data_IF_812066591429
#
_entry.id   IF_812066591429
#
_cell.length_a   1.000
_cell.length_b   1.000
_cell.length_c   1.000
_cell.angle_alpha   90.00
_cell.angle_beta   90.00
_cell.angle_gamma   90.00
#
_symmetry.space_group_name_H-M   'P 1'
#
loop_
_entity.id
_entity.type
_entity.pdbx_description
1 polymer ?
#
# COMPACT_ATOMS: atom_id res chain seq x y z
N UNK A 1 -4.92 -1.21 1.59
CA UNK A 1 -3.35 -1.81 1.63
C UNK A 1 -2.56 -1.57 2.67
N UNK A 2 -2.41 -0.30 3.02
CA UNK A 2 -1.35 0.32 4.86
C UNK A 2 -2.44 0.77 5.44
N UNK A 3 -3.96 1.20 5.09
CA UNK A 3 -5.19 1.41 5.70
C UNK A 3 -5.71 -0.30 6.30
N UNK A 4 -5.49 -1.31 6.03
CA UNK A 4 -5.59 -2.19 5.90
C UNK A 4 -7.11 -3.01 4.83
N UNK A 5 -6.89 -2.02 3.63
CA UNK A 5 -8.20 -2.37 2.95
C UNK A 5 -7.20 -3.79 1.57
N UNK A 6 -8.57 -4.72 1.74
CA UNK A 6 -7.67 -4.95 0.15
C UNK A 6 -7.61 -4.62 -1.33
N UNK A 7 -6.84 -4.92 -2.15
CA UNK A 7 -6.75 -4.26 -3.81
C UNK A 7 -6.84 -5.31 -4.24
N UNK A 8 -7.78 -5.40 -5.24
CA UNK A 8 -8.27 -6.41 -6.26
C UNK A 8 -7.13 -6.77 -6.73
N UNK A 9 -6.49 -8.13 -7.56
CA UNK A 9 -5.55 -8.61 -8.38
C UNK A 9 -6.07 -9.76 -8.96
N UNK A 10 -5.88 -9.60 -10.29
CA UNK A 10 -5.39 -10.69 -11.23
C UNK A 10 -3.95 -11.80 -11.40
N UNK A 11 -4.39 -12.92 -10.59
CA UNK A 11 -3.66 -13.60 -10.34
C UNK A 11 -3.02 -14.91 -11.54
N UNK A 12 -4.55 -14.71 -12.49
CA UNK A 12 -4.17 -15.24 -13.42
C UNK A 12 -3.51 -15.21 -14.63
N UNK A 13 -3.04 -14.01 -14.53
CA UNK A 13 -1.98 -13.41 -15.93
C UNK A 13 -0.49 -13.80 -15.53
N UNK A 14 0.27 -13.99 -14.23
CA UNK A 14 1.21 -13.98 -13.92
C UNK A 14 2.31 -15.15 -14.56
N UNK A 15 3.20 -14.72 -15.17
CA UNK A 15 3.99 -15.54 -16.33
C UNK A 15 4.77 -16.33 -15.66
N UNK A 16 5.26 -16.44 -14.23
CA UNK A 16 6.06 -16.85 -13.18
C UNK A 16 7.40 -16.11 -13.25
N UNK A 17 7.72 -14.95 -14.01
CA UNK A 17 8.90 -14.23 -14.62
C UNK A 17 9.05 -13.56 -13.32
N UNK A 18 10.33 -13.66 -12.98
CA UNK A 18 11.36 -12.80 -11.72
C UNK A 18 11.72 -11.70 -12.29
N UNK A 19 11.89 -11.05 -13.56
CA UNK A 19 12.78 -9.84 -13.84
C UNK A 19 11.99 -8.93 -14.56
N UNK A 20 10.50 -9.35 -15.08
CA UNK A 20 9.35 -8.98 -16.05
C UNK A 20 8.33 -8.61 -15.74
N UNK A 21 8.49 -7.50 -14.71
CA UNK A 21 6.37 -7.18 -14.45
C UNK A 21 6.09 -5.47 -15.65
N UNK A 22 5.17 -6.66 -15.87
CA UNK A 22 4.16 -5.75 -16.83
C UNK A 22 2.82 -4.54 -16.79
N UNK A 23 2.81 -5.46 -15.71
CA UNK A 23 1.49 -5.06 -14.67
C UNK A 23 1.64 -4.81 -13.44
N UNK A 24 0.73 -4.43 -12.46
CA UNK A 24 0.77 -4.03 -11.02
C UNK A 24 0.34 -5.21 -10.51
N UNK A 25 -0.47 -6.14 -11.20
CA UNK A 25 -1.07 -7.18 -10.81
C UNK A 25 -0.17 -8.62 -10.95
N UNK A 26 0.88 -8.67 -12.03
CA UNK A 26 2.10 -9.06 -11.81
C UNK A 26 3.09 -8.93 -10.93
N UNK A 27 3.37 -7.73 -10.33
CA UNK A 27 4.15 -7.30 -8.73
C UNK A 27 3.14 -7.66 -7.79
N UNK A 28 1.80 -7.66 -7.98
CA UNK A 28 0.99 -8.32 -6.62
C UNK A 28 1.05 -9.79 -6.04
N UNK A 29 1.18 -10.15 -7.18
CA UNK A 29 1.07 -11.97 -7.40
C UNK A 29 2.97 -12.52 -7.21
N UNK A 30 3.51 -11.80 -7.40
CA UNK A 30 4.79 -12.17 -7.28
C UNK A 30 4.89 -11.93 -5.87
N UNK A 31 4.89 -10.42 -5.11
CA UNK A 31 4.71 -10.28 -3.64
C UNK A 31 3.86 -11.52 -2.64
N UNK A 32 2.50 -11.72 -3.48
CA UNK A 32 2.06 -12.93 -3.02
C UNK A 32 2.82 -14.19 -2.77
N UNK A 33 3.22 -14.72 -3.75
CA UNK A 33 4.35 -16.04 -3.45
C UNK A 33 5.02 -15.67 -2.75
N UNK A 34 6.03 -14.30 -2.83
CA UNK A 34 6.82 -14.29 -2.07
C UNK A 34 6.39 -14.47 -0.03
N UNK A 35 4.99 -14.60 -0.12
CA UNK A 35 4.60 -14.36 1.23
C UNK A 35 4.48 -13.07 2.13
N UNK A 36 4.51 -11.84 1.24
CA UNK A 36 4.33 -10.01 1.53
C UNK A 36 3.35 -10.25 1.71
N UNK A 37 2.33 -10.19 0.50
CA UNK A 37 0.88 -10.32 0.80
C UNK A 37 0.03 -11.22 0.68
N UNK A 38 -0.82 -11.66 1.37
CA UNK A 38 -2.05 -12.97 1.45
C UNK A 38 -3.74 -12.22 0.54
N UNK A 39 -3.35 -13.17 -0.18
CA UNK A 39 -4.62 -13.60 -1.60
C UNK A 39 -5.83 -13.84 -0.54
N UNK A 40 -6.97 -13.18 -0.77
CA UNK A 40 -8.36 -14.04 -0.39
C UNK A 40 -8.71 -13.97 -1.75
N UNK A 41 -9.30 -15.31 -2.23
CA UNK A 41 -9.73 -16.12 -3.25
C UNK A 41 -11.15 -15.40 -3.07
N UNK A 42 -11.78 -15.14 -1.73
CA UNK A 42 -13.18 -14.71 -2.47
C UNK A 42 -13.75 -13.79 -3.07
N UNK A 43 -13.06 -12.72 -2.82
CA UNK A 43 -13.03 -11.07 -3.22
C UNK A 43 -11.91 -11.21 -4.12
N UNK A 44 -11.14 -11.84 -4.56
CA UNK A 44 -9.99 -11.67 -5.20
C UNK A 44 -9.09 -10.35 -5.38
N UNK A 45 -9.03 -10.13 -3.78
CA UNK A 45 -8.22 -8.97 -3.56
C UNK A 45 -6.47 -9.98 -2.87
N UNK A 46 -5.65 -8.88 -2.62
CA UNK A 46 -4.87 -9.20 -1.56
C UNK A 46 -4.32 -7.96 -0.68
N UNK A 47 -3.67 -8.86 0.25
CA UNK A 47 -3.43 -7.77 1.50
C UNK A 47 -2.20 -7.41 2.31
N UNK A 48 -2.05 -6.50 2.96
CA UNK A 48 -0.51 -6.79 3.77
C UNK A 48 -1.34 -7.72 4.94
N UNK A 49 -0.33 -8.88 5.46
CA UNK A 49 -1.11 -9.78 6.25
C UNK A 49 -0.58 -9.66 7.67
N UNK A 50 0.00 -8.79 8.18
CA UNK A 50 0.57 -8.78 9.98
C UNK A 50 0.50 -7.11 9.72
N UNK A 51 1.06 -7.03 11.11
CA UNK A 51 1.83 -5.60 11.34
C UNK A 51 2.98 -5.34 11.19
N UNK A 52 3.71 -6.46 11.54
CA UNK A 52 5.54 -6.39 11.08
C UNK A 52 5.78 -6.11 9.27
N UNK A 53 4.73 -6.91 8.44
CA UNK A 53 5.36 -6.36 7.11
C UNK A 53 4.59 -4.99 6.71
N UNK A 54 3.61 -4.37 7.65
CA UNK A 54 3.05 -3.25 7.40
C UNK A 54 3.58 -2.20 7.77
N UNK A 55 4.57 -2.48 8.85
CA UNK A 55 5.99 -1.94 9.55
C UNK A 55 6.66 -1.51 8.65
N UNK A 56 7.02 -2.64 7.91
CA UNK A 56 8.33 -2.53 7.05
C UNK A 56 7.77 -1.54 5.90
N UNK A 57 6.81 -1.70 5.14
CA UNK A 57 6.27 -0.95 4.31
C UNK A 57 6.31 0.57 4.63
N UNK A 58 5.64 1.03 5.43
CA UNK A 58 5.74 2.62 6.11
C UNK A 58 7.00 2.82 6.21
N UNK A 59 8.04 2.57 6.89
CA UNK A 59 9.29 2.76 6.90
C UNK A 59 10.22 2.95 5.64
N UNK A 60 9.77 1.94 4.89
CA UNK A 60 10.47 1.85 3.55
C UNK A 60 9.74 3.29 2.89
N UNK A 61 8.27 3.81 2.89
CA UNK A 61 7.88 4.80 2.24
C UNK A 61 8.31 6.09 2.77
N UNK A 62 8.25 6.04 4.24
CA UNK A 62 9.21 7.54 5.05
C UNK A 62 10.29 7.71 4.58
N UNK A 63 11.86 6.57 4.41
CA UNK A 63 12.63 6.45 4.47
C UNK A 63 13.39 6.54 2.77
N UNK A 64 13.27 5.98 2.07
CA UNK A 64 13.77 6.02 0.66
C UNK A 64 12.94 7.52 0.06
N UNK A 65 14.10 7.80 -0.50
CA UNK A 65 13.88 9.14 -1.45
C UNK A 65 12.76 8.89 -2.43
N UNK A 66 12.73 8.14 -3.07
CA UNK A 66 11.95 7.66 -4.28
C UNK A 66 10.55 7.73 -4.21
N UNK A 67 10.21 7.73 -2.30
CA UNK A 67 8.87 7.66 -2.46
C UNK A 67 9.07 8.91 -1.23
N UNK A 68 9.05 9.85 -1.74
CA UNK A 68 9.30 11.45 -0.76
C UNK A 68 7.67 11.98 -1.34
N UNK A 69 7.83 12.07 -1.95
CA UNK A 69 6.08 12.72 -2.72
C UNK A 69 4.94 12.04 -1.98
N UNK A 70 4.91 10.72 -1.66
CA UNK A 70 4.01 10.09 -1.43
C UNK A 70 3.77 9.93 0.01
N UNK A 71 5.31 10.27 0.78
CA UNK A 71 5.42 10.26 2.35
C UNK A 71 4.54 11.59 2.91
N UNK A 72 4.87 13.05 1.68
CA UNK A 72 4.73 14.23 2.11
C UNK A 72 2.78 13.71 1.97
N UNK A 73 1.84 13.84 0.95
CA UNK A 73 0.73 13.09 0.80
C UNK A 73 0.40 12.57 2.12
N UNK A 74 1.15 11.86 2.27
CA UNK A 74 0.21 10.55 3.70
C UNK A 74 0.85 11.81 4.81
N UNK A 75 1.19 12.40 5.18
CA UNK A 75 1.92 13.51 6.29
C UNK A 75 0.56 14.73 5.84
N UNK A 76 0.45 14.86 5.01
CA UNK A 76 -0.72 16.44 4.50
C UNK A 76 -2.16 15.58 5.33
N UNK A 77 -2.28 14.81 4.72
CA UNK A 77 -3.57 13.80 5.20
C UNK A 77 -3.75 13.73 6.79
N UNK A 78 -2.43 13.13 7.57
CA UNK A 78 -2.87 13.03 8.54
C UNK A 78 -2.97 14.49 9.64
N UNK A 79 -2.26 16.16 9.22
CA UNK A 79 -1.98 17.55 9.16
C UNK A 79 -3.95 17.55 9.15
N UNK A 80 -4.21 17.54 7.99
CA UNK A 80 -5.98 17.87 7.27
C UNK A 80 -6.67 17.53 8.44
N UNK A 81 -6.29 15.97 8.73
CA UNK A 81 -7.22 15.40 10.06
C UNK A 81 -7.22 15.43 11.02
N UNK A 82 -5.98 15.78 11.75
CA UNK A 82 -5.36 16.67 12.72
C UNK A 82 -6.52 18.16 12.88
N UNK A 83 -6.56 18.53 12.17
CA UNK A 83 -7.13 20.26 11.83
C UNK A 83 -8.51 20.43 11.98
N UNK A 84 -9.09 19.11 11.32
CA UNK A 84 -10.19 19.15 11.24
C UNK A 84 -10.95 18.13 12.63
N UNK A 85 -9.90 17.98 13.25
CA UNK A 85 -10.65 17.20 14.43
C UNK A 85 -10.13 18.49 15.94
N UNK A 86 -9.66 19.44 15.13
CA UNK A 86 -9.75 20.74 16.24
C UNK A 86 -10.41 21.38 15.78
N UNK A 87 -11.16 21.48 14.84
CA UNK A 87 -12.63 22.00 14.40
C UNK A 87 -11.72 24.01 13.71
N UNK A 88 -10.53 23.49 13.55
CA UNK A 88 -9.44 24.95 12.98
C UNK A 88 -9.89 24.80 11.35
N UNK A 89 -11.03 25.52 11.52
CA UNK A 89 -11.79 25.70 9.58
C UNK A 89 -10.34 26.86 9.16
N UNK A 90 -9.65 27.41 9.28
CA UNK A 90 -8.86 27.91 8.70
C UNK A 90 -7.90 27.38 8.00
N UNK A 91 -7.54 26.09 8.64
CA UNK A 91 -6.45 24.90 8.39
C UNK A 91 -6.73 24.16 7.01
N UNK A 92 -8.30 24.28 7.07
CA UNK A 92 -8.77 23.07 6.43
C UNK A 92 -9.32 23.39 4.79
N UNK A 93 -8.84 24.67 4.54
CA UNK A 93 -9.63 25.03 3.44
C UNK A 93 -8.25 24.86 2.38
#
# INVERSE_FOLDING_TARGET
>A
MLAGEGVEVNVTRFLNTMSSFHTKDDLFTFLIHLGYLAYDMKDSTCRIPNREVRGEWSNAIETEAEYAVTSDIIQSSRQLLSDTLNMDEEAVV
#
